data_IF_842618248416
#
_entry.id   IF_842618248416
#
_cell.length_a   1.000
_cell.length_b   1.000
_cell.length_c   1.000
_cell.angle_alpha   90.00
_cell.angle_beta   90.00
_cell.angle_gamma   90.00
#
_symmetry.space_group_name_H-M   'P 1'
#
loop_
_entity.id
_entity.type
_entity.pdbx_description
1 polymer ?
#
# COMPACT_ATOMS: atom_id res chain seq x y z
N UNK A 1 -13.82 -1.21 2.86
CA UNK A 1 -13.90 0.00 2.90
C UNK A 1 -12.92 0.35 1.78
N UNK A 2 -13.87 1.39 0.83
CA UNK A 2 -13.00 1.74 -0.70
C UNK A 2 -12.68 3.45 -0.32
N UNK A 3 -11.72 3.45 -0.81
CA UNK A 3 -11.13 4.57 -0.40
C UNK A 3 -10.18 5.21 -2.14
N UNK A 4 -11.03 6.56 -2.60
CA UNK A 4 -10.33 7.21 -3.43
C UNK A 4 -9.23 7.95 -3.15
N UNK A 5 -8.13 7.63 -3.94
CA UNK A 5 -6.63 8.04 -3.52
C UNK A 5 -6.25 8.58 -5.09
N UNK A 6 -5.49 9.95 -5.41
CA UNK A 6 -5.25 9.87 -6.59
C UNK A 6 -3.93 8.81 -7.04
N UNK A 7 -3.93 8.54 -8.04
CA UNK A 7 -2.90 7.43 -8.90
C UNK A 7 -1.99 8.11 -8.93
N UNK A 8 -1.69 9.62 -8.97
CA UNK A 8 0.18 10.22 -8.80
C UNK A 8 0.56 10.38 -7.67
N UNK A 9 0.12 9.43 -6.55
CA UNK A 9 0.71 9.43 -5.21
C UNK A 9 1.44 8.45 -5.73
N UNK A 10 2.91 8.44 -4.94
CA UNK A 10 3.88 7.06 -4.39
C UNK A 10 3.48 6.33 -3.41
N UNK A 11 3.82 5.27 -3.67
CA UNK A 11 3.28 3.84 -2.33
C UNK A 11 3.79 4.38 -0.68
N UNK A 12 4.87 5.43 -0.96
CA UNK A 12 5.40 6.07 0.46
C UNK A 12 4.09 7.05 0.40
N UNK A 13 3.54 8.03 0.29
CA UNK A 13 2.57 8.58 0.18
C UNK A 13 1.30 8.00 0.91
N UNK A 14 0.99 7.79 -0.10
CA UNK A 14 -0.18 6.01 0.13
C UNK A 14 -0.06 5.64 2.29
N UNK A 15 1.24 5.04 2.25
CA UNK A 15 1.22 5.09 3.26
C UNK A 15 1.13 6.11 4.70
N UNK A 16 2.06 6.82 3.84
CA UNK A 16 2.10 8.36 4.87
C UNK A 16 -0.10 8.36 5.22
N UNK A 17 -0.41 8.61 4.29
CA UNK A 17 -2.21 9.18 3.82
C UNK A 17 -2.57 8.14 5.04
N UNK A 18 -2.52 6.74 4.64
CA UNK A 18 -3.71 5.86 5.30
C UNK A 18 -3.21 5.47 7.24
N UNK A 19 -2.10 5.68 7.35
CA UNK A 19 -1.41 6.72 8.79
C UNK A 19 -1.95 7.32 9.57
N UNK A 20 -1.49 8.52 8.87
CA UNK A 20 -2.62 9.87 9.36
C UNK A 20 -3.95 9.88 9.53
N UNK A 21 -4.68 9.38 8.27
CA UNK A 21 -6.25 8.73 9.12
C UNK A 21 -6.35 7.37 9.86
N UNK A 22 -5.30 6.75 10.22
CA UNK A 22 -5.76 5.71 10.79
C UNK A 22 -6.12 4.17 10.48
N UNK A 23 -6.15 4.56 9.44
CA UNK A 23 -6.37 3.10 8.51
C UNK A 23 -5.85 2.01 8.65
N UNK A 24 -4.15 2.16 9.01
CA UNK A 24 -3.34 1.33 9.37
C UNK A 24 -2.54 1.51 10.70
N UNK A 25 -3.72 0.74 11.51
CA UNK A 25 -3.37 0.36 12.68
C UNK A 25 -2.09 0.54 13.52
N UNK A 26 -1.38 1.01 13.98
CA UNK A 26 -0.40 1.16 14.69
C UNK A 26 0.26 -0.47 15.58
N UNK A 27 -0.22 -1.63 15.19
CA UNK A 27 0.31 -2.66 15.42
C UNK A 27 1.47 -3.04 15.39
N UNK A 28 1.91 -4.04 15.94
CA UNK A 28 3.49 -4.71 15.46
C UNK A 28 3.18 -5.60 14.05
N UNK A 29 3.06 -5.39 13.15
CA UNK A 29 2.08 -6.12 12.15
C UNK A 29 3.05 -5.59 10.63
N UNK A 30 2.85 -6.59 9.67
CA UNK A 30 2.93 -6.62 8.37
C UNK A 30 2.24 -6.10 7.56
N UNK A 31 2.09 -5.17 6.76
CA UNK A 31 1.08 -4.91 5.71
C UNK A 31 1.45 -5.21 4.48
N UNK A 32 0.52 -5.60 3.55
CA UNK A 32 1.17 -6.06 2.52
C UNK A 32 0.16 -5.61 1.52
N UNK A 33 0.79 -4.60 0.57
CA UNK A 33 -0.13 -3.38 -0.72
C UNK A 33 -0.22 -4.60 -2.08
N UNK A 34 -1.07 -5.54 -2.11
CA UNK A 34 -1.00 -5.81 -3.22
C UNK A 34 -2.27 -5.40 -4.30
N UNK A 35 -1.42 -6.10 -5.45
CA UNK A 35 -2.60 -5.30 -7.02
C UNK A 35 -2.88 -6.85 -8.06
N UNK A 36 -3.72 -6.90 -8.71
CA UNK A 36 -4.13 -7.98 -9.47
C UNK A 36 -3.68 -9.37 -8.55
N UNK A 37 -3.66 -9.28 -7.88
CA UNK A 37 -3.42 -10.87 -6.95
C UNK A 37 -1.44 -10.58 -6.12
N UNK A 38 -0.77 -9.69 -6.99
CA UNK A 38 0.59 -10.11 -6.72
C UNK A 38 0.78 -9.06 -5.31
N UNK A 39 1.60 -9.74 -4.32
CA UNK A 39 2.35 -8.43 -3.71
C UNK A 39 3.30 -7.49 -4.29
N UNK A 40 3.11 -5.88 -4.13
CA UNK A 40 4.11 -4.91 -5.04
C UNK A 40 4.71 -4.65 -3.53
N UNK A 41 4.30 -4.55 -2.45
CA UNK A 41 5.23 -3.96 -1.16
C UNK A 41 5.16 -4.74 0.03
N UNK A 42 6.09 -5.23 1.16
CA UNK A 42 5.44 -4.90 2.01
C UNK A 42 5.90 -3.61 3.08
N UNK A 43 4.86 -2.98 3.98
CA UNK A 43 5.21 -2.00 5.30
C UNK A 43 5.21 -2.79 6.71
N UNK A 44 6.32 -2.56 7.61
CA UNK A 44 6.36 -3.04 8.53
C UNK A 44 5.97 -1.73 9.29
N UNK A 45 5.34 -1.71 10.76
CA UNK A 45 4.55 -0.77 11.55
C UNK A 45 6.06 -0.12 12.25
N UNK A 46 6.21 -0.93 13.01
CA UNK A 46 7.29 -1.20 13.83
C UNK A 46 8.62 -0.48 13.53
N UNK A 47 9.11 -1.16 12.21
CA UNK A 47 10.60 -0.58 11.92
C UNK A 47 9.88 0.29 10.70
N UNK A 48 9.01 0.59 10.42
CA UNK A 48 8.84 1.57 9.61
C UNK A 48 9.58 1.01 7.89
N UNK A 49 10.43 0.01 7.81
CA UNK A 49 10.63 -0.54 7.01
C UNK A 49 9.60 -0.46 5.62
N UNK A 50 9.72 -0.08 4.28
CA UNK A 50 8.76 0.39 2.97
C UNK A 50 9.76 -0.13 1.72
N UNK A 51 9.31 -1.35 1.45
CA UNK A 51 9.73 -1.63 0.01
C UNK A 51 9.67 -1.39 -1.47
N UNK A 52 10.07 -0.54 -2.08
CA UNK A 52 10.04 0.02 -3.15
C UNK A 52 9.00 1.53 -2.99
N UNK A 53 9.51 2.69 -2.06
CA UNK A 53 8.42 3.81 -1.70
C UNK A 53 7.75 4.56 -2.72
N UNK A 54 9.31 4.80 -3.78
CA UNK A 54 9.34 5.69 -4.83
C UNK A 54 8.55 5.65 -6.05
N UNK A 55 7.80 4.17 -6.11
CA UNK A 55 7.04 3.90 -7.42
C UNK A 55 5.20 4.60 -7.36
N UNK A 56 4.94 4.96 -8.23
CA UNK A 56 3.46 5.65 -8.13
C UNK A 56 3.22 4.44 -8.44
N UNK A 57 1.83 5.11 -7.90
CA UNK A 57 0.21 4.13 -8.46
C UNK A 57 -0.07 3.85 -9.47
N UNK A 58 -0.29 5.24 -10.15
CA UNK A 58 -0.40 4.98 -11.89
C UNK A 58 0.53 4.02 -12.53
N UNK A 59 1.67 3.72 -11.71
CA UNK A 59 2.38 2.66 -13.12
C UNK A 59 2.57 1.37 -12.62
N UNK A 60 2.09 0.97 -11.47
CA UNK A 60 1.71 -0.23 -11.21
C UNK A 60 -0.06 -0.33 -11.92
N UNK A 61 -0.61 0.90 -12.06
CA UNK A 61 -1.85 0.34 -12.41
C UNK A 61 -1.55 0.39 -14.15
N UNK A 62 -0.81 1.10 -14.98
CA UNK A 62 -0.91 0.81 -15.86
C UNK A 62 0.20 -0.62 -16.13
N UNK A 63 0.80 -0.98 -15.54
CA UNK A 63 1.51 -2.31 -15.62
C UNK A 63 1.26 -3.31 -15.50
N UNK A 64 -0.09 -3.31 -14.79
CA UNK A 64 -1.46 -4.52 -14.86
C UNK A 64 -2.31 -4.60 -15.62
N UNK A 65 -3.14 -5.57 -15.94
CA UNK A 65 -3.69 -5.52 -16.76
C UNK A 65 -5.27 -6.38 -16.07
N UNK A 66 -5.06 -6.13 -14.33
CA UNK A 66 -6.02 -6.68 -13.13
C UNK A 66 -6.72 -5.76 -13.01
N UNK A 67 -6.77 -3.72 -13.16
CA UNK A 67 -7.63 -3.08 -13.01
C UNK A 67 -6.75 -2.47 -12.21
N UNK A 68 -7.48 -1.37 -11.85
CA UNK A 68 -7.20 -0.22 -10.54
C UNK A 68 -7.06 -0.61 -9.08
N UNK A 69 -7.99 -1.45 -8.47
CA UNK A 69 -7.42 -1.65 -7.55
C UNK A 69 -6.67 -2.33 -6.77
N UNK A 70 -6.44 -1.45 -5.56
CA UNK A 70 -5.31 -1.83 -4.61
C UNK A 70 -5.29 -2.65 -3.37
N UNK A 71 -5.49 -3.45 -2.52
CA UNK A 71 -5.91 -3.98 -1.50
C UNK A 71 -4.78 -4.12 -0.67
N UNK A 72 -4.62 -3.71 0.65
CA UNK A 72 -3.85 -3.63 2.24
C UNK A 72 -4.60 -4.81 2.74
N UNK A 73 -3.65 -6.08 2.94
CA UNK A 73 -3.92 -6.80 3.36
C UNK A 73 -2.64 -6.72 5.36
N UNK A 74 -3.11 -7.13 6.21
CA UNK A 74 -2.01 -7.17 7.05
C UNK A 74 -1.78 -9.19 7.45
N UNK A 75 -0.75 -8.95 8.02
CA UNK A 75 -0.17 -10.69 8.18
C UNK A 75 -0.03 -10.57 10.08
N UNK A 76 -0.47 -11.09 10.90
CA UNK A 76 -0.79 -11.31 12.02
C UNK A 76 0.54 -12.64 11.65
N UNK A 77 1.57 -12.68 12.56
CA UNK A 77 2.19 -13.58 12.69
C UNK A 77 1.82 -14.28 14.12
#
# INVERSE_FOLDING_TARGET
MDLDIPEDMTVEELCSFLQKDRYLPRLDTEWLLRHGGQTIRSYHTETKELTNPSIYLKDLIHQSSRGNEFVWIYRRS
#
